data_IF_434887512527
#
_entry.id   IF_434887512527
#
_cell.length_a   1.000
_cell.length_b   1.000
_cell.length_c   1.000
_cell.angle_alpha   90.00
_cell.angle_beta   90.00
_cell.angle_gamma   90.00
#
_symmetry.space_group_name_H-M   'P 1'
#
loop_
_entity.id
_entity.type
_entity.pdbx_description
1 polymer ?
#
# COMPACT_ATOMS: atom_id res chain seq x y z
N UNK A 1 -7.48 -5.84 21.20
CA UNK A 1 -6.71 -5.66 20.02
C UNK A 1 -5.45 -4.70 20.08
N UNK A 2 -4.17 -5.73 19.59
CA UNK A 2 -3.26 -4.61 20.19
C UNK A 2 -3.05 -3.44 19.18
N UNK A 3 -2.56 -2.27 18.98
CA UNK A 3 -2.72 -1.32 18.89
C UNK A 3 -1.96 -0.97 17.34
N UNK A 4 -1.74 -1.33 16.40
CA UNK A 4 -0.64 -0.98 15.15
C UNK A 4 0.23 0.21 15.41
N UNK A 5 1.12 0.19 15.54
CA UNK A 5 2.40 1.39 15.76
C UNK A 5 2.71 1.72 14.53
N UNK A 6 2.57 2.84 13.97
CA UNK A 6 3.18 3.72 12.80
C UNK A 6 4.25 4.63 13.10
N UNK A 7 5.06 4.52 11.71
CA UNK A 7 6.12 5.41 12.09
C UNK A 7 6.14 6.56 11.69
N UNK A 8 6.62 7.94 12.07
CA UNK A 8 6.32 8.91 11.54
C UNK A 8 6.23 9.38 9.90
N UNK A 9 7.24 8.19 8.93
CA UNK A 9 6.98 8.31 7.56
C UNK A 9 5.99 7.17 7.34
N UNK A 10 5.43 6.66 7.38
CA UNK A 10 3.64 5.92 7.63
C UNK A 10 2.58 7.11 8.05
N UNK A 11 2.70 7.64 9.36
CA UNK A 11 1.62 8.62 9.07
C UNK A 11 1.68 9.62 8.19
N UNK A 12 3.30 10.21 7.43
CA UNK A 12 3.26 11.45 6.34
C UNK A 12 2.68 10.47 5.55
N UNK A 13 2.76 9.35 5.16
CA UNK A 13 2.52 8.40 3.34
C UNK A 13 0.72 8.87 3.65
N UNK A 14 0.04 8.46 5.09
CA UNK A 14 -1.08 8.36 5.26
C UNK A 14 -1.99 9.69 5.36
N UNK A 15 -1.15 10.90 5.46
CA UNK A 15 -1.55 12.60 5.02
C UNK A 15 -1.38 12.80 3.74
N UNK A 16 -0.88 11.85 2.84
CA UNK A 16 -0.85 12.10 1.20
C UNK A 16 0.80 12.21 0.89
N UNK A 17 1.78 12.89 1.81
CA UNK A 17 3.30 13.31 1.51
C UNK A 17 3.73 12.79 0.51
N UNK A 18 3.26 11.60 -0.03
CA UNK A 18 4.33 10.51 -0.89
C UNK A 18 3.22 10.50 -1.87
N UNK A 19 2.05 11.09 -2.39
CA UNK A 19 0.96 11.04 -3.45
C UNK A 19 -0.38 9.81 -2.89
N UNK A 20 -0.96 10.59 -3.55
CA UNK A 20 -2.44 9.78 -3.73
C UNK A 20 -2.11 8.21 -3.83
N UNK A 21 -1.61 7.78 -4.60
CA UNK A 21 -1.40 6.37 -5.16
C UNK A 21 -0.86 5.79 -3.67
N UNK A 22 0.67 5.82 -3.62
CA UNK A 22 1.33 5.46 -1.98
C UNK A 22 0.02 5.43 -0.71
N UNK A 23 -0.48 6.99 -0.98
CA UNK A 23 -1.09 7.13 0.49
C UNK A 23 -2.48 5.57 0.52
N UNK A 24 -2.89 5.20 -1.08
CA UNK A 24 -3.98 4.30 -0.90
C UNK A 24 -3.50 3.02 -0.72
N UNK A 25 -2.17 2.75 -1.07
CA UNK A 25 -1.59 1.65 -0.91
C UNK A 25 -0.98 1.30 0.51
N UNK A 26 -0.38 2.33 1.20
CA UNK A 26 -0.29 2.27 2.80
C UNK A 26 -1.69 2.10 3.65
N UNK A 27 -2.70 2.42 2.61
CA UNK A 27 -4.09 2.60 3.94
C UNK A 27 -4.62 0.57 3.25
N UNK A 28 -4.07 0.54 2.33
CA UNK A 28 -4.35 -1.39 2.31
C UNK A 28 -3.25 -2.02 2.89
N UNK A 29 -2.22 -1.42 3.12
CA UNK A 29 -1.52 -2.33 4.55
C UNK A 29 -1.84 -2.24 5.77
N UNK A 30 -1.95 -1.03 5.97
CA UNK A 30 -2.37 -0.91 7.33
C UNK A 30 -3.81 -1.43 8.03
N UNK A 31 -4.80 -1.59 6.97
CA UNK A 31 -6.31 -2.57 6.91
C UNK A 31 -5.82 -3.89 7.46
N UNK A 32 -4.91 -4.50 6.24
CA UNK A 32 -4.67 -5.57 6.85
C UNK A 32 -3.45 -6.05 7.57
N UNK A 33 -2.83 -4.98 8.25
CA UNK A 33 -1.98 -5.44 9.53
C UNK A 33 -2.73 -5.21 10.78
N UNK A 34 -4.34 -4.56 10.36
CA UNK A 34 -5.01 -4.62 11.72
C UNK A 34 -5.97 -5.87 12.03
N UNK A 35 -6.10 -6.07 10.78
CA UNK A 35 -6.96 -7.62 10.58
C UNK A 35 -5.95 -8.62 10.78
N UNK A 36 -4.44 -8.91 10.76
CA UNK A 36 -3.56 -9.64 11.42
C UNK A 36 -3.13 -9.60 13.26
N UNK A 37 -3.82 -8.53 13.33
CA UNK A 37 -3.11 -7.96 14.53
C UNK A 37 -1.69 -7.59 14.64
N UNK A 38 -0.96 -7.49 14.04
CA UNK A 38 0.35 -6.68 13.66
C UNK A 38 0.91 -5.95 14.58
N UNK A 39 1.39 -5.64 15.26
CA UNK A 39 2.17 -4.62 16.39
C UNK A 39 2.60 -3.20 15.50
N UNK A 40 3.25 -3.69 14.28
CA UNK A 40 4.00 -2.93 13.58
C UNK A 40 4.60 -3.04 12.47
N UNK A 41 4.46 -2.14 11.36
CA UNK A 41 5.15 -2.51 10.15
C UNK A 41 6.63 -2.63 10.01
N UNK A 42 6.92 -3.25 9.19
CA UNK A 42 8.49 -3.82 9.06
C UNK A 42 9.09 -2.92 7.56
N UNK A 43 9.80 -2.34 7.79
CA UNK A 43 11.05 -1.70 6.59
C UNK A 43 11.86 -3.00 5.87
N UNK A 44 11.04 -3.08 4.95
CA UNK A 44 11.80 -3.95 4.12
C UNK A 44 12.63 -3.43 2.84
N UNK A 45 13.82 -3.77 2.58
CA UNK A 45 15.29 -3.04 1.70
C UNK A 45 14.39 -3.52 0.56
N UNK A 46 14.01 -4.17 0.26
CA UNK A 46 14.19 -4.94 -1.22
C UNK A 46 12.58 -5.50 -1.44
N UNK A 47 11.88 -5.50 -2.42
CA UNK A 47 10.56 -6.26 -2.91
C UNK A 47 10.78 -6.47 -4.51
N UNK A 48 10.46 -7.96 -4.98
CA UNK A 48 10.04 -8.52 -6.12
C UNK A 48 9.49 -8.93 -6.19
N UNK A 49 8.50 -7.97 -6.92
CA UNK A 49 7.05 -8.47 -7.82
C UNK A 49 6.59 -9.42 -8.54
N UNK A 50 6.68 -10.56 -8.36
CA UNK A 50 5.93 -11.96 -9.55
C UNK A 50 4.27 -11.58 -9.49
N UNK A 51 4.42 -12.52 -10.70
CA UNK A 51 3.03 -13.10 -10.98
C UNK A 51 2.05 -11.91 -11.75
N UNK A 52 2.78 -10.42 -12.85
CA UNK A 52 2.16 -10.11 -13.19
C UNK A 52 1.51 -10.74 -14.53
N UNK A 53 1.07 -11.74 -14.45
CA UNK A 53 -0.30 -12.28 -15.32
C UNK A 53 -1.06 -11.36 -15.88
N UNK A 54 -1.54 -11.72 -17.08
CA UNK A 54 -3.07 -11.11 -17.56
C UNK A 54 -4.38 -12.12 -16.97
N UNK A 55 -5.29 -11.49 -15.91
CA UNK A 55 -6.03 -12.34 -15.18
C UNK A 55 -7.43 -11.79 -15.49
N UNK A 56 -6.80 -11.14 -16.85
CA UNK A 56 -8.51 -10.76 -17.23
C UNK A 56 -8.44 -9.42 -17.04
N UNK A 57 -9.66 -8.58 -17.64
CA UNK A 57 -9.87 -6.85 -17.68
C UNK A 57 -9.81 -6.48 -16.54
N UNK A 58 -10.44 -6.83 -15.61
CA UNK A 58 -10.60 -6.32 -14.52
C UNK A 58 -8.76 -5.88 -13.53
N UNK A 59 -8.11 -6.79 -13.93
CA UNK A 59 -6.85 -6.72 -12.98
C UNK A 59 -5.95 -5.55 -14.09
N UNK A 60 -6.48 -5.15 -15.47
CA UNK A 60 -5.67 -4.08 -16.36
C UNK A 60 -5.97 -2.84 -15.72
N UNK A 61 -7.56 -2.82 -16.17
CA UNK A 61 -7.95 -1.80 -15.10
C UNK A 61 -7.81 -1.40 -14.09
N UNK A 62 -7.76 -2.13 -13.03
CA UNK A 62 -6.86 -1.44 -11.39
C UNK A 62 -5.71 -1.25 -12.20
N UNK A 63 -4.45 -1.30 -12.37
CA UNK A 63 -3.38 -1.44 -12.95
C UNK A 63 -3.26 0.03 -13.66
N UNK A 64 -4.01 0.03 -14.59
CA UNK A 64 -4.29 1.45 -15.12
C UNK A 64 -4.46 2.69 -14.55
N UNK A 65 -5.98 2.62 -13.36
CA UNK A 65 -5.99 3.57 -12.49
C UNK A 65 -5.16 3.67 -11.45
N UNK A 66 -4.47 2.75 -10.32
CA UNK A 66 -3.31 2.90 -9.91
C UNK A 66 -2.42 3.89 -10.04
N UNK A 67 -1.91 3.50 -12.16
CA UNK A 67 -1.26 4.07 -12.49
C UNK A 67 -0.75 5.39 -12.56
N UNK A 68 -2.14 5.90 -13.12
CA UNK A 68 -2.80 7.29 -13.39
C UNK A 68 -2.46 8.09 -11.79
N UNK A 69 -3.18 7.27 -10.49
CA UNK A 69 -2.89 8.40 -9.52
C UNK A 69 -1.66 8.36 -9.38
N UNK A 70 -0.43 7.57 -9.53
CA UNK A 70 1.27 7.63 -9.31
C UNK A 70 1.70 9.09 -10.28
N UNK A 71 0.90 9.27 -11.85
CA UNK A 71 1.58 9.79 -12.41
C UNK A 71 1.48 11.42 -12.50
N UNK A 72 0.38 11.96 -11.32
CA UNK A 72 -0.48 13.06 -10.67
C UNK A 72 0.40 13.73 -9.57
#
# INVERSE_FOLDING_TARGET
MADLALSEEDEAMLDGAAGPAAQLCLRMVVALARVRGAPRLLRVASAHVDGCLYHGRAGLDFVEWLGGLADG
#
